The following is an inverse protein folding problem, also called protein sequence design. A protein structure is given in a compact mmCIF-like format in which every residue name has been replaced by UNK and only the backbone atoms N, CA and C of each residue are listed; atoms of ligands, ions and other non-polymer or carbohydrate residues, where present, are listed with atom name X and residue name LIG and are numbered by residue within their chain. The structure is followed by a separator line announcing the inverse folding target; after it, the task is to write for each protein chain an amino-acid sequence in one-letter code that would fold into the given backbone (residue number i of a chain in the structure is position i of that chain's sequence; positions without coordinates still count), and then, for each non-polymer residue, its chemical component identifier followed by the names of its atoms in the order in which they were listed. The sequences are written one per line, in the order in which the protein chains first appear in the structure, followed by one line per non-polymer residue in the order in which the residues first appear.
data_IF_277509037249
#
_entry.id   IF_277509037249
#
_cell.length_a   1.000
_cell.length_b   1.000
_cell.length_c   1.000
_cell.angle_alpha   90.00
_cell.angle_beta   90.00
_cell.angle_gamma   90.00
#
_symmetry.space_group_name_H-M   'P 1'
#
loop_
_entity.id
_entity.type
_entity.pdbx_description
1 polymer ?
#
# COMPACT_ATOMS: atom_id res chain seq x y z
N UNK A 1 -30.34 1.95 -5.15
CA UNK A 1 -29.60 2.04 -4.22
C UNK A 1 -30.12 1.61 -2.73
N UNK A 2 -29.83 0.71 -2.31
CA UNK A 2 -29.78 0.40 -1.33
C UNK A 2 -28.74 0.72 -0.21
N UNK A 3 -28.91 1.51 1.03
CA UNK A 3 -27.59 1.57 2.03
C UNK A 3 -28.57 0.56 3.24
N UNK A 4 -27.10 -0.52 3.25
CA UNK A 4 -27.61 -1.12 4.98
C UNK A 4 -26.54 -0.37 6.22
N UNK A 5 -27.10 -0.09 6.78
CA UNK A 5 -26.41 0.25 8.34
C UNK A 5 -26.43 -0.81 9.07
N UNK A 6 -25.09 -1.16 9.26
CA UNK A 6 -24.82 -2.46 10.08
C UNK A 6 -25.00 -1.57 11.53
N UNK A 7 -25.68 -2.64 12.70
CA UNK A 7 -25.97 -2.19 14.06
C UNK A 7 -25.04 -2.25 14.98
N UNK A 8 -23.61 -2.80 14.94
CA UNK A 8 -22.58 -2.43 15.83
C UNK A 8 -21.64 -2.08 15.14
N UNK A 9 -20.49 -1.36 15.91
CA UNK A 9 -19.28 -1.58 15.25
C UNK A 9 -18.56 -2.17 15.83
N UNK A 10 -17.20 -3.08 14.23
CA UNK A 10 -16.52 -4.31 14.46
C UNK A 10 -15.24 -3.00 15.56
N UNK A 11 -15.31 -3.83 16.72
CA UNK A 11 -14.26 -3.36 17.59
C UNK A 11 -13.13 -4.65 17.67
N UNK A 12 -11.94 -4.45 16.69
CA UNK A 12 -11.22 -5.57 17.24
C UNK A 12 -10.24 -5.50 18.39
N UNK A 13 -9.96 -6.81 19.18
CA UNK A 13 -9.64 -6.64 20.36
C UNK A 13 -8.25 -7.22 20.42
N UNK A 14 -7.40 -7.40 19.54
CA UNK A 14 -6.18 -8.00 18.91
C UNK A 14 -5.45 -7.21 17.85
N UNK A 15 -3.94 -6.62 17.92
CA UNK A 15 -3.93 -6.08 16.85
C UNK A 15 -3.26 -7.28 15.56
N UNK A 16 -3.64 -6.91 14.08
CA UNK A 16 -3.69 -7.66 13.39
C UNK A 16 -4.60 -7.34 11.74
N UNK A 17 -4.49 -7.99 10.91
CA UNK A 17 -5.57 -7.93 10.02
C UNK A 17 -6.63 -9.04 9.91
N UNK A 18 -7.51 -8.26 9.50
CA UNK A 18 -8.81 -8.89 9.78
C UNK A 18 -9.64 -8.56 8.66
N UNK A 19 -10.39 -9.70 7.70
CA UNK A 19 -10.77 -9.55 6.66
C UNK A 19 -12.59 -9.86 7.19
N UNK A 20 -12.97 -8.31 6.31
CA UNK A 20 -14.21 -8.45 6.87
C UNK A 20 -14.77 -9.25 5.53
N UNK A 21 -15.98 -9.90 5.28
CA UNK A 21 -16.87 -10.23 4.86
C UNK A 21 -17.71 -10.02 4.16
N UNK A 22 -18.14 -9.10 3.40
CA UNK A 22 -19.92 -9.08 2.97
C UNK A 22 -20.14 -9.81 2.03
N UNK A 23 -21.93 -10.63 2.11
CA UNK A 23 -22.43 -11.10 1.20
C UNK A 23 -23.70 -10.94 1.34
N UNK A 24 -24.41 -10.93 -0.05
CA UNK A 24 -25.13 -11.30 -0.47
C UNK A 24 -26.13 -12.44 -0.73
N UNK A 25 -26.95 -12.67 0.16
CA UNK A 25 -27.69 -14.27 -0.71
C UNK A 25 -29.53 -14.06 -0.45
N UNK A 26 -30.46 -14.82 -0.97
CA UNK A 26 -31.06 -15.14 -1.47
C UNK A 26 -31.98 -14.54 -2.22
N UNK A 27 -31.21 -13.54 -3.27
CA UNK A 27 -31.79 -12.51 -4.76
C UNK A 27 -32.39 -13.54 -6.06
N UNK A 28 -33.74 -14.26 -6.08
CA UNK A 28 -34.30 -14.31 -6.65
C UNK A 28 -33.74 -13.85 -8.53
N UNK A 29 -33.11 -14.42 -8.90
CA UNK A 29 -33.17 -14.09 -10.41
C UNK A 29 -31.70 -13.68 -10.83
N UNK A 30 -30.68 -13.55 -9.32
CA UNK A 30 -29.69 -12.98 -9.85
C UNK A 30 -28.50 -14.12 -10.54
N UNK A 31 -27.92 -13.79 -11.48
CA UNK A 31 -27.61 -14.27 -12.67
C UNK A 31 -25.76 -14.20 -12.65
N UNK A 32 -25.37 -13.63 -11.52
CA UNK A 32 -24.05 -13.40 -11.37
C UNK A 32 -23.67 -13.32 -9.88
N UNK A 33 -24.12 -14.76 -9.20
CA UNK A 33 -23.44 -14.72 -7.80
C UNK A 33 -22.04 -14.19 -7.31
N UNK A 34 -20.85 -14.13 -8.28
CA UNK A 34 -19.67 -13.93 -7.60
C UNK A 34 -19.76 -12.42 -7.66
N UNK A 35 -20.60 -11.53 -7.85
CA UNK A 35 -20.49 -10.42 -7.41
C UNK A 35 -21.29 -10.07 -5.90
N UNK A 36 -21.68 -10.87 -5.24
CA UNK A 36 -22.76 -11.09 -3.87
C UNK A 36 -21.80 -11.02 -2.92
N UNK A 37 -20.18 -11.43 -3.18
CA UNK A 37 -19.11 -11.55 -2.57
C UNK A 37 -18.36 -10.01 -2.09
N UNK A 38 -18.23 -9.60 -0.93
CA UNK A 38 -17.11 -8.51 -0.97
C UNK A 38 -16.67 -8.71 0.01
N UNK A 39 -14.85 -9.11 -0.36
CA UNK A 39 -13.87 -8.67 0.94
C UNK A 39 -13.28 -7.52 0.88
N UNK A 40 -12.53 -7.32 2.02
CA UNK A 40 -11.81 -5.89 2.50
C UNK A 40 -10.31 -6.60 3.32
N UNK A 41 -9.61 -5.95 3.29
CA UNK A 41 -8.43 -6.31 4.53
C UNK A 41 -8.91 -4.91 5.79
N UNK A 42 -8.84 -4.81 7.06
CA UNK A 42 -8.70 -4.13 8.30
C UNK A 42 -7.77 -4.23 9.20
N UNK A 43 -7.02 -3.48 9.06
CA UNK A 43 -5.91 -3.08 9.76
C UNK A 43 -5.86 -2.31 11.59
N UNK A 44 -6.05 -3.65 12.55
CA UNK A 44 -6.19 -3.15 13.90
C UNK A 44 -4.73 -3.19 14.23
N UNK A 45 -4.31 -1.81 14.82
CA UNK A 45 -3.09 -1.47 15.24
C UNK A 45 -3.23 -1.22 17.15
N UNK A 46 -2.25 -1.86 17.30
CA UNK A 46 -1.75 -1.30 19.05
C UNK A 46 -1.46 -0.10 19.25
N UNK A 47 -1.86 0.58 20.01
CA UNK A 47 -1.45 2.28 20.46
C UNK A 47 -0.01 2.05 21.45
N UNK A 48 0.41 0.74 21.65
CA UNK A 48 1.15 0.94 22.78
C UNK A 48 2.34 0.63 22.32
N UNK A 49 3.70 1.78 22.46
CA UNK A 49 5.22 1.38 21.82
C UNK A 49 5.36 1.05 20.44
N UNK A 50 6.47 0.66 19.97
CA UNK A 50 7.06 0.35 19.26
C UNK A 50 6.31 0.33 17.15
N UNK A 51 7.48 1.03 16.19
CA UNK A 51 6.68 0.77 15.06
C UNK A 51 5.80 0.03 14.42
N UNK A 52 4.58 0.51 14.16
CA UNK A 52 3.73 -0.14 13.66
C UNK A 52 3.86 0.21 11.84
N UNK A 53 3.99 -1.00 11.20
CA UNK A 53 3.89 -1.45 9.98
C UNK A 53 2.12 -0.86 9.21
N UNK A 54 1.95 0.25 8.17
CA UNK A 54 0.92 0.42 7.90
C UNK A 54 1.37 -0.20 6.39
N UNK A 55 0.79 -1.26 6.36
CA UNK A 55 1.22 -2.52 4.54
C UNK A 55 -0.80 -3.08 4.76
N UNK A 56 -0.62 -3.04 3.23
CA UNK A 56 -1.94 -3.77 2.87
C UNK A 56 -1.26 -5.50 2.26
N UNK A 57 -0.35 -5.55 1.92
CA UNK A 57 0.43 -7.29 2.43
C UNK A 57 0.43 -7.76 3.35
N UNK A 58 0.46 -9.12 3.20
CA UNK A 58 0.02 -10.40 4.29
C UNK A 58 1.98 -10.77 4.84
N UNK A 59 3.02 -9.97 4.33
CA UNK A 59 4.01 -9.89 5.00
C UNK A 59 4.59 -11.64 4.22
N UNK A 60 4.18 -12.07 3.58
CA UNK A 60 4.35 -13.37 2.49
C UNK A 60 4.53 -12.70 1.24
N UNK A 61 5.83 -12.60 0.23
CA UNK A 61 5.80 -12.49 -0.91
C UNK A 61 5.40 -13.30 -1.68
N UNK A 62 5.02 -13.92 -3.02
CA UNK A 62 4.81 -14.77 -4.15
C UNK A 62 5.82 -14.29 -4.93
N UNK A 63 6.20 -15.02 -5.61
CA UNK A 63 7.27 -15.09 -6.66
C UNK A 63 6.84 -14.22 -7.64
N UNK A 64 7.41 -13.04 -8.12
CA UNK A 64 7.65 -12.29 -8.84
C UNK A 64 7.74 -10.97 -7.84
N UNK A 65 6.83 -9.99 -9.05
CA UNK A 65 6.72 -8.49 -8.80
C UNK A 65 5.74 -7.54 -10.41
N UNK A 66 6.19 -6.20 -9.81
CA UNK A 66 5.76 -5.17 -10.83
C UNK A 66 7.11 -4.84 -11.35
N UNK A 67 7.26 -4.44 -12.41
CA UNK A 67 8.34 -3.44 -13.37
C UNK A 67 7.42 -2.68 -14.32
N UNK A 68 8.28 -2.18 -14.91
CA UNK A 68 8.08 -1.33 -16.32
C UNK A 68 9.01 -1.20 -17.61
N UNK A 69 9.27 -1.61 -18.73
CA UNK A 69 10.11 -2.14 -19.55
C UNK A 69 10.54 -0.47 -19.71
N UNK A 70 12.05 -0.44 -19.06
CA UNK A 70 12.53 1.08 -19.67
C UNK A 70 12.41 2.13 -18.19
N UNK A 71 12.48 2.16 -17.29
CA UNK A 71 11.88 2.39 -15.96
C UNK A 71 10.42 3.69 -15.74
N UNK A 72 10.77 4.07 -15.08
CA UNK A 72 10.15 5.26 -14.58
C UNK A 72 8.59 5.17 -14.15
N UNK A 73 8.36 3.97 -14.11
CA UNK A 73 6.96 3.55 -13.29
C UNK A 73 6.72 3.21 -11.97
N UNK A 74 5.79 3.36 -11.38
CA UNK A 74 5.54 3.48 -10.05
C UNK A 74 4.31 3.07 -9.08
N UNK A 75 4.17 2.39 -8.42
CA UNK A 75 3.20 1.94 -7.33
C UNK A 75 3.38 3.10 -6.11
N UNK A 76 1.66 3.34 -5.51
CA UNK A 76 1.94 3.68 -4.58
C UNK A 76 0.05 3.27 -3.72
N UNK A 77 0.20 3.67 -2.56
CA UNK A 77 -0.68 3.78 -1.21
C UNK A 77 -1.00 5.16 -1.04
N UNK A 78 -2.48 4.93 -1.01
CA UNK A 78 -3.29 6.22 0.14
C UNK A 78 -3.43 5.33 0.97
N UNK A 79 -2.82 5.82 2.13
CA UNK A 79 -2.63 5.44 3.87
C UNK A 79 -3.36 6.28 4.84
N UNK A 80 -4.83 5.63 4.98
CA UNK A 80 -5.30 6.86 6.27
C UNK A 80 -5.03 6.32 7.62
N UNK A 81 -3.58 6.94 8.50
CA UNK A 81 -3.24 6.56 9.99
C UNK A 81 -4.65 6.31 10.81
N UNK A 82 -4.33 5.44 11.60
CA UNK A 82 -5.44 5.40 12.53
C UNK A 82 -5.94 6.22 13.82
N UNK A 83 -4.51 6.65 14.11
CA UNK A 83 -4.46 7.65 15.30
C UNK A 83 -3.58 9.10 14.77
N UNK A 84 -3.80 10.36 15.82
CA UNK A 84 -3.18 11.09 15.05
C UNK A 84 -2.32 12.33 16.03
N UNK A 85 -1.37 12.81 15.68
CA UNK A 85 -0.10 12.56 15.06
C UNK A 85 0.21 11.57 14.84
N UNK A 86 0.65 10.82 13.35
CA UNK A 86 1.00 10.06 13.21
C UNK A 86 2.52 10.44 12.89
N UNK A 87 3.66 9.15 13.18
CA UNK A 87 4.98 9.67 12.93
C UNK A 87 5.46 8.92 12.01
N UNK A 88 6.11 9.06 11.64
CA UNK A 88 6.57 7.61 9.87
C UNK A 88 7.88 8.02 10.14
N UNK A 89 9.25 6.70 10.16
CA UNK A 89 10.25 7.23 10.25
C UNK A 89 10.84 6.10 9.02
N UNK A 90 10.15 5.61 8.25
CA UNK A 90 10.58 4.65 7.31
C UNK A 90 9.37 3.98 6.62
N UNK A 91 10.08 3.65 5.36
CA UNK A 91 9.65 2.93 4.04
C UNK A 91 9.82 1.31 4.79
N UNK A 92 8.44 0.57 4.44
CA UNK A 92 8.33 -0.77 3.98
C UNK A 92 8.24 -1.62 2.74
N UNK A 93 9.64 -1.79 2.85
CA UNK A 93 9.62 -2.41 0.77
C UNK A 93 10.16 -4.05 1.02
N UNK A 94 9.51 -5.15 -0.25
CA UNK A 94 10.58 -6.12 -0.50
C UNK A 94 10.71 -5.71 -1.94
N UNK A 95 12.33 -5.92 -2.41
CA UNK A 95 12.71 -5.97 -4.04
C UNK A 95 12.36 -7.41 -4.27
N UNK A 96 11.59 -7.57 -5.28
CA UNK A 96 11.42 -9.22 -5.38
C UNK A 96 12.85 -9.47 -6.62
N UNK A 97 13.35 -8.55 -7.08
CA UNK A 97 14.49 -8.40 -8.21
C UNK A 97 15.37 -6.96 -8.43
N UNK A 98 16.52 -6.84 -8.46
CA UNK A 98 17.12 -5.89 -9.30
C UNK A 98 18.62 -5.82 -9.77
N UNK A 99 18.27 -7.12 -11.13
CA UNK A 99 19.53 -7.26 -11.63
C UNK A 99 20.34 -6.29 -12.18
N UNK A 100 19.89 -4.98 -12.53
CA UNK A 100 20.65 -3.92 -12.69
C UNK A 100 21.45 -3.09 -11.66
N UNK A 101 21.25 -3.29 -10.63
CA UNK A 101 21.28 -2.71 -8.87
C UNK A 101 21.13 -1.32 -9.08
N UNK A 102 20.04 -0.76 -9.70
CA UNK A 102 19.72 0.19 -9.49
C UNK A 102 19.13 1.00 -8.46
N UNK A 103 18.63 0.15 -7.50
CA UNK A 103 17.62 0.83 -6.45
C UNK A 103 16.66 1.21 -6.80
N UNK A 104 15.87 2.23 -5.87
CA UNK A 104 14.55 2.66 -6.29
C UNK A 104 14.37 4.24 -5.22
N UNK A 105 13.22 5.11 -5.96
CA UNK A 105 12.95 6.05 -5.24
C UNK A 105 11.46 5.27 -4.69
N UNK A 106 11.73 5.79 -2.94
CA UNK A 106 10.81 6.03 -2.46
C UNK A 106 10.12 7.61 -1.73
N UNK A 107 8.98 8.14 -2.10
CA UNK A 107 8.35 9.60 -1.79
C UNK A 107 7.64 8.99 -0.52
N UNK A 108 7.02 10.13 0.13
CA UNK A 108 5.31 10.04 0.77
C UNK A 108 5.01 11.97 0.33
N UNK A 109 3.93 11.62 0.01
CA UNK A 109 2.90 12.92 -0.65
C UNK A 109 2.14 13.25 0.60
N UNK A 110 1.65 14.46 1.13
CA UNK A 110 0.10 14.86 1.94
C UNK A 110 -1.15 14.82 1.10
N UNK A 111 -2.23 14.74 1.51
CA UNK A 111 -3.10 14.00 0.56
C UNK A 111 -4.04 15.46 -0.19
N UNK A 112 -3.21 16.65 0.28
CA UNK A 112 -3.53 17.97 -0.07
C UNK A 112 -3.85 18.25 -1.58
N UNK A 113 -3.38 17.46 -2.12
CA UNK A 113 -4.08 17.99 -3.88
C UNK A 113 -5.35 17.69 -4.09
N UNK A 114 -5.67 17.98 -5.33
CA UNK A 114 -6.49 17.99 -5.90
C UNK A 114 -7.58 16.87 -5.51
N UNK A 115 -8.88 17.02 -5.12
CA UNK A 115 -10.08 16.27 -4.73
C UNK A 115 -9.03 15.11 -3.67
N UNK A 116 -8.17 15.50 -3.04
CA UNK A 116 -7.48 14.84 -2.00
C UNK A 116 -6.87 13.52 -2.58
N UNK A 117 -6.28 13.91 -3.95
CA UNK A 117 -5.09 13.23 -4.33
C UNK A 117 -3.74 13.21 -3.70
N UNK A 118 -2.55 12.95 -4.31
CA UNK A 118 -1.08 13.45 -4.03
C UNK A 118 -0.96 14.78 -4.15
N UNK A 119 -0.56 15.25 -3.18
CA UNK A 119 -0.43 17.10 -3.20
C UNK A 119 1.42 17.12 -2.82
N UNK A 120 1.32 17.92 -1.66
CA UNK A 120 2.75 18.31 -1.37
C UNK A 120 3.89 17.18 -1.22
N UNK A 121 5.01 16.64 -1.74
CA UNK A 121 5.87 16.30 -1.41
C UNK A 121 6.38 16.86 0.11
N UNK A 122 6.20 15.60 0.95
CA UNK A 122 6.93 15.25 2.63
C UNK A 122 7.65 14.91 2.59
N UNK A 123 8.60 13.44 1.80
CA UNK A 123 9.65 13.33 1.78
C UNK A 123 10.26 12.29 0.37
N UNK A 124 11.75 12.26 0.21
CA UNK A 124 11.93 11.10 -0.40
C UNK A 124 13.53 10.89 -0.48
N UNK A 125 13.48 9.02 -0.74
CA UNK A 125 14.08 8.94 -0.67
C UNK A 125 15.03 7.90 -1.27
N UNK A 126 16.17 7.95 -1.88
CA UNK A 126 16.83 6.89 -2.60
C UNK A 126 17.24 5.71 -2.36
N UNK A 127 16.37 4.59 -2.25
CA UNK A 127 16.49 3.48 -1.52
C UNK A 127 18.18 2.84 -2.48
N UNK A 128 19.41 2.99 -2.32
CA UNK A 128 20.52 2.36 -2.80
C UNK A 128 19.93 0.61 -2.98
N UNK A 129 20.48 -0.20 -3.72
CA UNK A 129 20.89 -1.29 -3.83
C UNK A 129 21.94 -2.05 -2.26
N UNK A 130 22.49 -1.52 -1.70
CA UNK A 130 22.77 -1.93 -0.27
C UNK A 130 22.60 -1.81 0.63
N UNK A 131 20.97 -0.79 0.44
CA UNK A 131 20.13 0.02 1.54
C UNK A 131 18.87 -1.38 1.79
N UNK A 132 18.84 -2.58 0.81
CA UNK A 132 17.76 -3.65 0.84
C UNK A 132 18.55 -4.93 0.42
N UNK A 133 17.88 -5.81 0.92
CA UNK A 133 17.80 -7.18 0.41
C UNK A 133 17.27 -7.58 -0.19
N UNK A 134 17.43 -7.89 -1.54
CA UNK A 134 16.42 -8.79 -2.75
C UNK A 134 15.95 -10.04 -1.95
N UNK A 135 14.41 -10.06 -2.20
CA UNK A 135 13.26 -11.30 -1.47
C UNK A 135 13.30 -10.96 -0.31
N UNK A 136 14.27 -10.25 0.49
CA UNK A 136 13.38 -9.86 1.82
C UNK A 136 12.81 -8.22 2.56
N UNK A 137 11.78 -8.48 3.28
CA UNK A 137 11.55 -7.10 3.93
C UNK A 137 12.53 -6.30 4.12
N UNK A 138 12.54 -5.48 4.10
CA UNK A 138 13.48 -4.10 4.42
C UNK A 138 12.69 -2.60 4.96
N UNK A 139 13.04 -2.22 5.98
CA UNK A 139 13.06 -0.74 6.16
C UNK A 139 13.86 0.10 5.86
N UNK A 140 13.39 0.84 5.22
CA UNK A 140 14.13 2.53 5.02
C UNK A 140 13.85 2.98 5.42
N UNK A 141 14.99 3.89 6.14
CA UNK A 141 14.96 4.96 7.07
C UNK A 141 13.86 6.19 5.70
N UNK A 142 13.25 7.25 6.59
CA UNK A 142 12.86 8.51 5.95
C UNK A 142 14.26 9.15 5.74
N UNK A 143 14.53 10.47 4.68
CA UNK A 143 15.63 11.32 4.66
C UNK A 143 15.34 12.58 5.73
N UNK A 144 14.82 12.51 6.69
CA UNK A 144 14.75 13.42 8.14
C UNK A 144 14.94 12.20 9.08
N UNK A 145 14.64 13.22 10.40
CA UNK A 145 14.23 11.86 11.79
C UNK A 145 13.34 11.39 11.45
N UNK A 146 11.54 12.46 10.80
CA UNK A 146 10.34 12.00 10.97
C UNK A 146 9.70 12.31 10.15
N UNK A 147 8.72 12.03 9.36
CA UNK A 147 7.58 12.96 8.76
C UNK A 147 6.32 12.56 9.49
N UNK A 148 5.72 13.94 9.93
CA UNK A 148 4.70 13.85 10.95
C UNK A 148 3.55 14.19 9.82
N UNK A 149 2.40 13.35 10.26
CA UNK A 149 1.23 14.01 9.61
C UNK A 149 -0.22 14.12 10.84
N UNK A 150 -0.14 15.50 10.79
CA UNK A 150 -1.17 15.83 11.88
C UNK A 150 -2.84 15.56 11.71
N UNK A 151 -3.13 15.28 10.22
CA UNK A 151 -4.58 15.07 10.44
C UNK A 151 -4.73 14.39 9.10
N UNK A 152 -5.88 13.88 8.28
CA UNK A 152 -6.21 13.28 6.52
C UNK A 152 -4.92 11.93 6.67
N UNK A 153 -4.52 11.79 5.47
CA UNK A 153 -3.95 11.01 4.94
C UNK A 153 -2.87 11.00 4.72
N UNK A 154 -2.34 10.21 3.59
CA UNK A 154 -0.73 10.72 2.84
C UNK A 154 -0.58 9.37 1.50
N UNK A 155 -0.10 9.59 0.69
CA UNK A 155 0.68 8.45 -0.26
C UNK A 155 1.53 8.28 -0.50
N UNK A 156 1.86 7.00 0.11
CA UNK A 156 3.48 6.53 -0.11
C UNK A 156 3.13 5.74 -1.56
N UNK A 157 4.50 6.00 -2.24
CA UNK A 157 4.67 5.73 -3.52
C UNK A 157 6.47 5.25 -3.37
N UNK A 158 6.45 4.09 -4.39
CA UNK A 158 7.74 3.46 -4.53
C UNK A 158 7.92 3.60 -6.56
N UNK A 159 9.32 4.21 -6.81
CA UNK A 159 9.25 4.66 -8.39
C UNK A 159 10.12 4.27 -8.74
N UNK A 160 10.31 3.29 -9.66
CA UNK A 160 11.52 2.71 -10.05
C UNK A 160 12.11 3.89 -10.91
N UNK A 161 13.69 3.71 -11.16
CA UNK A 161 14.72 4.77 -12.06
C UNK A 161 14.23 4.41 -13.55
N UNK A 162 14.51 5.88 -13.99
CA UNK A 162 14.58 5.38 -15.43
C UNK A 162 15.78 4.49 -16.10
N UNK A 163 15.56 3.92 -17.57
CA UNK A 163 16.24 2.90 -17.53
C UNK A 163 16.85 1.66 -16.55
N UNK A 164 15.95 1.15 -15.81
CA UNK A 164 16.14 0.60 -14.63
C UNK A 164 15.15 -0.83 -14.97
N UNK A 165 15.36 -2.06 -14.43
CA UNK A 165 14.41 -3.24 -14.47
C UNK A 165 14.64 -3.74 -12.75
N UNK A 166 14.40 -2.67 -12.09
CA UNK A 166 14.15 -2.96 -10.43
C UNK A 166 12.82 -3.62 -10.00
N UNK A 167 11.85 -4.52 -9.39
CA UNK A 167 10.83 -5.25 -9.35
C UNK A 167 10.42 -5.09 -7.90
N UNK A 168 9.75 -4.43 -7.82
CA UNK A 168 8.50 -4.65 -6.40
C UNK A 168 7.71 -5.58 -6.50
N UNK A 169 7.86 -6.29 -5.22
CA UNK A 169 7.01 -7.52 -5.13
C UNK A 169 5.63 -7.60 -4.45
N UNK A 170 5.29 -8.58 -5.17
CA UNK A 170 3.81 -8.44 -5.07
C UNK A 170 3.14 -9.37 -3.98
N UNK A 171 1.83 -9.23 -3.41
CA UNK A 171 0.75 -10.25 -2.74
C UNK A 171 -0.23 -10.84 -3.05
N UNK A 172 -0.58 -11.65 -3.62
CA UNK A 172 -1.83 -12.21 -4.62
C UNK A 172 -2.50 -13.14 -3.93
N UNK A 173 -2.12 -13.22 -2.42
CA UNK A 173 -3.05 -13.97 -1.45
C UNK A 173 -4.76 -13.21 -1.13
N UNK A 174 -5.34 -13.58 -2.00
CA UNK A 174 -6.83 -13.03 -1.22
C UNK A 174 -6.91 -12.94 0.30
N UNK A 175 -7.72 -11.88 0.87
CA UNK A 175 -8.17 -10.74 0.16
C UNK A 175 -7.61 -9.65 -0.24
N UNK A 176 -7.35 -9.35 -0.95
CA UNK A 176 -6.53 -7.94 -1.73
C UNK A 176 -7.03 -6.92 -1.58
N UNK A 177 -6.47 -5.89 -1.25
CA UNK A 177 -6.94 -4.19 -0.43
C UNK A 177 -7.86 -3.70 -1.33
N UNK A 178 -7.54 -3.59 -2.74
CA UNK A 178 -7.93 -2.61 -3.63
C UNK A 178 -7.30 -1.55 -3.79
N UNK A 179 -6.65 -1.27 -2.87
CA UNK A 179 -6.05 0.76 -2.76
C UNK A 179 -5.02 0.65 -3.48
N UNK A 180 -4.29 -0.10 -4.32
CA UNK A 180 -2.68 0.51 -5.24
C UNK A 180 -3.12 1.58 -6.11
N UNK A 181 -1.92 2.81 -6.39
CA UNK A 181 -2.65 3.08 -7.55
C UNK A 181 -1.16 3.09 -8.70
N UNK A 182 -1.43 3.28 -9.54
CA UNK A 182 -0.15 3.23 -10.63
C UNK A 182 0.50 5.14 -10.70
N UNK A 183 1.70 5.13 -10.95
CA UNK A 183 2.53 5.84 -11.61
C UNK A 183 3.15 5.78 -12.39
N UNK A 184 2.83 7.23 -13.23
CA UNK A 184 3.45 7.00 -14.80
C UNK A 184 3.22 8.53 -15.26
N UNK A 185 4.77 9.10 -15.63
CA UNK A 185 4.44 9.97 -16.03
C UNK A 185 4.10 11.42 -15.45
N UNK A 186 4.63 11.14 -13.83
CA UNK A 186 4.04 12.46 -13.07
C UNK A 186 2.07 11.99 -12.28
N UNK A 187 1.36 11.01 -13.76
CA UNK A 187 0.44 10.61 -13.36
C UNK A 187 0.07 9.16 -12.10
N UNK A 188 -1.01 9.78 -11.63
CA UNK A 188 -1.54 8.65 -10.80
C UNK A 188 -2.84 8.37 -11.56
N UNK A 189 -3.25 6.59 -11.10
CA UNK A 189 -4.40 6.14 -11.35
C UNK A 189 -4.86 5.01 -10.81
N UNK A 190 -5.90 4.80 -10.37
CA UNK A 190 -5.92 3.37 -9.83
C UNK A 190 -5.24 1.92 -10.63
N UNK A 191 -4.46 1.56 -9.51
CA UNK A 191 -3.94 0.26 -10.40
C UNK A 191 -4.75 -0.36 -11.34
N UNK A 192 -4.20 -0.73 -12.48
CA UNK A 192 -5.27 -1.66 -13.65
C UNK A 192 -5.05 -3.79 -12.49
N UNK A 193 -3.67 -3.70 -11.77
CA UNK A 193 -3.75 -4.74 -11.11
C UNK A 193 -4.68 -4.80 -9.85
N UNK A 194 -5.14 -3.99 -9.12
CA UNK A 194 -5.71 -3.95 -7.76
C UNK A 194 -6.76 -4.93 -7.02
N UNK A 195 -7.51 -5.55 -8.15
CA UNK A 195 -8.19 -6.37 -7.59
C UNK A 195 -7.94 -7.86 -7.72
N UNK A 196 -6.31 -8.17 -8.18
CA UNK A 196 -5.42 -9.53 -7.80
C UNK A 196 -4.64 -9.39 -7.38
N UNK A 197 -3.48 -8.16 -7.08
CA UNK A 197 -2.34 -7.93 -6.36
C UNK A 197 -2.14 -7.07 -5.14
N UNK A 198 -2.11 -7.00 -4.21
CA UNK A 198 -1.41 -5.74 -3.17
C UNK A 198 -0.08 -6.05 -3.45
N UNK A 199 0.76 -5.00 -3.16
CA UNK A 199 2.66 -4.72 -3.54
C UNK A 199 3.49 -4.75 -1.83
N UNK A 200 4.44 -5.16 -2.10
CA UNK A 200 4.78 -4.77 -0.87
C UNK A 200 6.00 -3.61 -0.50
N UNK A 201 4.56 -2.58 -0.37
CA UNK A 201 4.80 -0.89 -0.18
C UNK A 201 4.26 -0.61 0.83
N UNK A 202 4.96 0.00 1.96
CA UNK A 202 4.36 0.77 3.35
C UNK A 202 5.08 1.34 3.99
N UNK A 203 4.68 1.57 4.86
CA UNK A 203 5.12 2.94 6.18
C UNK A 203 5.22 2.43 7.42
N UNK A 204 6.50 2.46 8.53
CA UNK A 204 6.27 2.57 9.66
C UNK A 204 6.75 3.78 10.60
#
# INVERSE_FOLDING_TARGET
DTTLSLGAPLIPTDPGIYTMISQVSGITGDLVASNNLLQSKIIAVDTVGTQIPLVYHDATPEPGGISWSGGSGGIGYYIKPPFYPCQINGYNINIAADPSASGCYLKIYDDNGPNGGPGTLLDSVYASPTSYTVGVNSVIPTAGTQVSIPSGGFYVLWVMPAGSNVTLAWDRTPPVSNRSYEYLGGLWAPCRFRFTEDYFLGVS
#
